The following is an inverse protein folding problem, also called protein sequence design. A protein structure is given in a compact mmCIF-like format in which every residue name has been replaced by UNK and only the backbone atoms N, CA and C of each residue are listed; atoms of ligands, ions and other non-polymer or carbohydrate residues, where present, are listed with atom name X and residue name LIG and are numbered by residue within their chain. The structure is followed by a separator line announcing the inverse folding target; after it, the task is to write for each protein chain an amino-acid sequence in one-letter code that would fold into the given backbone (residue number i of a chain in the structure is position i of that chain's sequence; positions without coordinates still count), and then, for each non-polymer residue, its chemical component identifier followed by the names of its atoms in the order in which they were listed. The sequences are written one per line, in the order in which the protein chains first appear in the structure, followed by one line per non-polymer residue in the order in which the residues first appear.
data_IF_290317492854
#
_entry.id   IF_290317492854
#
_cell.length_a   1.000
_cell.length_b   1.000
_cell.length_c   1.000
_cell.angle_alpha   90.00
_cell.angle_beta   90.00
_cell.angle_gamma   90.00
#
_symmetry.space_group_name_H-M   'P 1'
#
loop_
_entity.id
_entity.type
_entity.pdbx_description
1 polymer ?
#
# COMPACT_ATOMS: atom_id res chain seq x y z
N UNK A 1 -17.02 -23.56 -0.49
CA UNK A 1 -17.82 -21.78 -0.01
C UNK A 1 -17.58 -21.10 -1.66
N UNK A 2 -18.31 -20.73 -2.56
CA UNK A 2 -18.59 -20.28 -3.86
C UNK A 2 -18.34 -18.78 -3.84
N UNK A 3 -17.30 -18.01 -4.26
CA UNK A 3 -16.30 -17.14 -3.88
C UNK A 3 -17.77 -16.11 -4.31
N UNK A 4 -18.19 -15.16 -4.25
CA UNK A 4 -19.65 -14.09 -4.70
C UNK A 4 -19.03 -13.37 -5.22
N UNK A 5 -17.75 -13.03 -5.26
CA UNK A 5 -16.68 -11.96 -6.56
C UNK A 5 -16.17 -12.68 -7.13
N UNK A 6 -15.78 -12.31 -8.77
CA UNK A 6 -15.01 -13.15 -9.42
C UNK A 6 -13.99 -11.85 -9.98
N UNK A 7 -12.48 -11.86 -10.21
CA UNK A 7 -11.73 -11.48 -10.88
C UNK A 7 -12.18 -11.93 -12.65
N UNK A 8 -12.02 -10.71 -13.52
CA UNK A 8 -12.18 -11.03 -14.65
C UNK A 8 -11.53 -9.35 -15.41
N UNK A 9 -10.16 -9.91 -15.66
CA UNK A 9 -9.01 -8.75 -16.14
C UNK A 9 -8.77 -7.81 -14.99
N UNK A 10 -9.26 -6.78 -14.87
CA UNK A 10 -9.12 -5.81 -14.20
C UNK A 10 -10.33 -5.72 -13.28
N UNK A 11 -11.14 -5.72 -13.53
CA UNK A 11 -12.86 -5.82 -12.83
C UNK A 11 -13.28 -6.92 -12.15
N UNK A 12 -13.49 -6.44 -11.33
CA UNK A 12 -14.57 -6.86 -10.02
C UNK A 12 -15.74 -7.16 -10.57
N UNK A 13 -16.06 -8.05 -10.58
CA UNK A 13 -17.88 -8.76 -11.24
C UNK A 13 -18.57 -9.89 -10.27
N UNK A 14 -19.54 -9.77 -9.97
CA UNK A 14 -20.56 -10.46 -9.13
C UNK A 14 -21.60 -11.33 -10.31
N UNK A 15 -21.75 -13.02 -10.00
CA UNK A 15 -22.87 -13.25 -10.60
C UNK A 15 -24.07 -13.09 -10.19
N UNK A 16 -25.16 -12.88 -10.58
CA UNK A 16 -26.40 -13.00 -10.29
C UNK A 16 -26.47 -14.37 -9.49
N UNK A 17 -25.82 -16.08 -10.17
CA UNK A 17 -25.68 -17.04 -9.49
C UNK A 17 -25.34 -17.04 -8.01
N UNK A 18 -23.77 -17.00 -7.60
CA UNK A 18 -23.37 -16.76 -6.53
C UNK A 18 -23.85 -15.81 -5.43
N UNK A 19 -24.64 -14.60 -6.36
CA UNK A 19 -25.49 -13.85 -5.27
C UNK A 19 -26.89 -14.60 -4.60
N UNK A 20 -27.20 -15.32 -6.03
CA UNK A 20 -28.69 -15.88 -5.14
C UNK A 20 -27.95 -17.23 -4.62
N UNK A 21 -26.91 -17.75 -4.11
CA UNK A 21 -26.34 -19.04 -3.24
C UNK A 21 -26.11 -18.18 -2.26
N UNK A 22 -25.29 -17.08 -1.96
CA UNK A 22 -25.27 -16.05 -0.98
C UNK A 22 -25.96 -15.76 0.38
N UNK A 23 -26.94 -15.32 -0.78
CA UNK A 23 -28.41 -14.71 0.04
C UNK A 23 -29.43 -15.35 0.32
N UNK A 24 -29.25 -16.93 0.03
CA UNK A 24 -30.09 -17.88 -0.25
C UNK A 24 -31.29 -17.61 -0.33
N UNK A 25 -31.14 -16.92 -1.73
CA UNK A 25 -32.86 -16.37 -2.98
C UNK A 25 -32.86 -17.35 -4.15
N UNK A 26 -34.28 -17.60 -4.07
CA UNK A 26 -33.97 -18.38 -5.60
C UNK A 26 -33.51 -17.60 -6.57
N UNK A 27 -32.92 -17.81 -8.09
CA UNK A 27 -31.96 -17.34 -8.83
C UNK A 27 -33.31 -16.51 -9.71
N UNK A 28 -34.34 -17.26 -10.13
CA UNK A 28 -35.43 -16.35 -11.06
C UNK A 28 -35.73 -15.36 -10.27
N UNK A 29 -35.71 -15.43 -8.70
CA UNK A 29 -36.05 -13.66 -8.10
C UNK A 29 -35.12 -13.03 -8.13
N UNK A 30 -33.55 -13.29 -7.64
CA UNK A 30 -32.98 -12.41 -8.47
C UNK A 30 -33.12 -11.72 -9.66
N UNK A 31 -32.96 -12.24 -10.45
CA UNK A 31 -33.34 -12.33 -12.28
C UNK A 31 -34.06 -10.87 -12.56
N UNK A 32 -35.81 -11.41 -11.80
CA UNK A 32 -36.47 -10.16 -11.62
C UNK A 32 -36.31 -8.98 -11.26
N UNK A 33 -35.47 -9.05 -9.92
CA UNK A 33 -35.33 -7.72 -9.37
C UNK A 33 -34.27 -7.06 -10.19
N UNK A 34 -33.04 -7.90 -10.71
CA UNK A 34 -32.49 -7.19 -11.81
C UNK A 34 -32.90 -6.15 -12.95
N UNK A 35 -34.11 -6.98 -13.34
CA UNK A 35 -34.80 -6.66 -13.98
C UNK A 35 -35.53 -5.25 -13.72
N UNK A 36 -36.50 -5.77 -12.73
CA UNK A 36 -37.17 -4.49 -11.98
C UNK A 36 -35.94 -3.07 -11.61
N UNK A 37 -34.95 -3.44 -11.02
CA UNK A 37 -33.70 -2.43 -11.19
C UNK A 37 -34.11 -1.29 -12.45
N UNK A 38 -33.35 -2.37 -13.56
CA UNK A 38 -32.85 -1.38 -14.56
C UNK A 38 -34.57 -1.39 -15.59
N UNK A 39 -35.36 -1.44 -15.24
CA UNK A 39 -36.82 -0.97 -15.59
C UNK A 39 -37.09 0.62 -14.71
N UNK A 40 -36.87 0.50 -13.72
CA UNK A 40 -37.21 1.80 -12.47
C UNK A 40 -35.84 3.03 -13.01
N UNK A 41 -34.74 2.36 -13.63
CA UNK A 41 -33.99 3.07 -13.53
C UNK A 41 -32.90 2.46 -14.67
N UNK A 42 -32.84 3.24 -16.10
CA UNK A 42 -32.51 2.68 -17.17
C UNK A 42 -30.51 2.90 -17.11
N UNK A 43 -30.60 3.68 -16.80
CA UNK A 43 -29.19 4.51 -16.47
C UNK A 43 -28.24 3.51 -15.28
N UNK A 44 -28.87 2.37 -14.94
CA UNK A 44 -28.57 1.31 -14.29
C UNK A 44 -28.20 -0.20 -15.33
N UNK A 45 -28.14 0.14 -16.62
CA UNK A 45 -28.32 -1.01 -17.71
C UNK A 45 -27.01 -1.37 -18.07
N UNK A 46 -25.88 -0.63 -17.71
CA UNK A 46 -24.39 -0.79 -18.03
C UNK A 46 -24.12 -1.52 -16.40
N UNK A 47 -24.29 -1.56 -15.42
CA UNK A 47 -23.72 -2.15 -14.05
C UNK A 47 -24.23 -3.77 -14.11
N UNK A 48 -25.37 -4.32 -15.45
CA UNK A 48 -25.66 -5.50 -15.52
C UNK A 48 -25.45 -5.92 -16.71
N UNK A 49 -24.85 -7.15 -17.27
CA UNK A 49 -24.39 -7.58 -18.16
C UNK A 49 -25.15 -9.07 -18.47
N UNK A 50 -25.81 -8.85 -19.14
CA UNK A 50 -27.06 -10.54 -19.78
C UNK A 50 -25.98 -11.14 -19.83
N UNK A 51 -25.64 -12.61 -19.89
CA UNK A 51 -24.80 -13.64 -20.44
C UNK A 51 -25.86 -14.56 -19.94
N UNK A 52 -25.27 -15.48 -20.86
CA UNK A 52 -25.98 -17.01 -21.18
C UNK A 52 -25.14 -18.30 -21.05
N UNK A 53 -25.21 -19.22 -20.25
CA UNK A 53 -24.54 -20.10 -19.94
C UNK A 53 -25.79 -21.46 -20.39
N UNK A 54 -24.80 -23.25 -20.82
CA UNK A 54 -25.74 -24.07 -21.12
C UNK A 54 -25.37 -24.89 -20.07
N UNK A 55 -26.88 -25.29 -19.76
CA UNK A 55 -27.11 -26.67 -18.97
C UNK A 55 -27.38 -27.72 -19.41
N UNK A 56 -27.11 -28.65 -18.47
CA UNK A 56 -27.09 -30.37 -19.41
C UNK A 56 -28.93 -30.23 -18.80
N UNK A 57 -29.59 -30.83 -19.24
CA UNK A 57 -30.52 -31.07 -18.96
C UNK A 57 -31.56 -32.43 -18.43
N UNK A 58 -30.13 -33.38 -18.42
CA UNK A 58 -30.32 -35.08 -18.96
C UNK A 58 -30.29 -35.18 -20.84
N UNK A 59 -29.85 -36.68 -20.79
CA UNK A 59 -29.75 -37.93 -21.94
C UNK A 59 -29.58 -36.59 -22.93
N UNK A 60 -27.82 -35.91 -22.29
CA UNK A 60 -27.41 -34.71 -23.39
C UNK A 60 -27.72 -33.82 -23.94
N UNK A 61 -29.11 -33.68 -23.48
CA UNK A 61 -29.91 -32.16 -23.95
C UNK A 61 -29.13 -31.14 -23.38
N UNK A 62 -28.98 -29.70 -23.89
CA UNK A 62 -28.41 -28.98 -23.24
C UNK A 62 -29.64 -27.82 -23.28
N UNK A 63 -29.70 -26.99 -22.00
CA UNK A 63 -30.66 -25.93 -22.57
C UNK A 63 -29.60 -24.44 -22.14
N UNK A 64 -29.96 -23.22 -22.61
CA UNK A 64 -29.50 -22.36 -22.60
C UNK A 64 -30.15 -21.11 -20.95
N UNK A 65 -29.03 -21.53 -20.44
CA UNK A 65 -30.02 -20.80 -18.94
C UNK A 65 -29.47 -19.06 -18.80
N UNK A 66 -29.90 -18.13 -18.57
CA UNK A 66 -29.25 -16.69 -18.51
C UNK A 66 -28.79 -16.27 -17.15
N UNK A 67 -27.64 -15.54 -17.23
CA UNK A 67 -27.78 -14.92 -15.44
C UNK A 67 -26.97 -13.81 -16.12
N UNK A 68 -27.31 -12.53 -15.16
CA UNK A 68 -26.40 -11.55 -15.02
C UNK A 68 -24.93 -11.38 -14.44
N UNK A 69 -23.96 -10.82 -14.71
CA UNK A 69 -22.48 -10.38 -14.44
C UNK A 69 -22.81 -8.92 -13.91
N UNK A 70 -22.40 -8.50 -12.73
CA UNK A 70 -22.63 -7.50 -12.27
C UNK A 70 -21.22 -6.53 -11.41
N UNK A 71 -21.25 -5.50 -12.28
CA UNK A 71 -19.62 -4.28 -11.32
C UNK A 71 -20.39 -4.28 -9.51
N UNK A 72 -19.66 -3.52 -9.27
CA UNK A 72 -19.68 -3.28 -7.51
C UNK A 72 -20.95 -2.48 -7.44
N UNK A 73 -21.36 -1.48 -8.24
CA UNK A 73 -22.67 -0.47 -8.21
C UNK A 73 -23.81 -1.72 -8.35
N UNK A 74 -24.24 -2.12 -9.51
CA UNK A 74 -24.72 -2.81 -9.48
C UNK A 74 -25.28 -4.40 -8.76
N UNK A 75 -24.29 -4.92 -7.83
CA UNK A 75 -24.00 -5.82 -6.60
C UNK A 75 -24.90 -4.82 -5.83
N UNK A 76 -24.19 -3.69 -5.10
CA UNK A 76 -24.45 -2.86 -3.88
C UNK A 76 -25.68 -2.76 -3.71
N UNK A 77 -26.78 -2.04 -5.27
CA UNK A 77 -27.83 -1.78 -5.07
C UNK A 77 -28.85 -3.19 -5.12
N UNK A 78 -28.38 -4.23 -5.92
CA UNK A 78 -29.05 -5.58 -5.58
C UNK A 78 -29.06 -6.52 -4.05
N UNK A 79 -28.49 -6.01 -3.42
CA UNK A 79 -28.21 -6.15 -1.83
C UNK A 79 -28.60 -5.59 -1.02
N UNK A 80 -28.82 -4.34 -1.64
CA UNK A 80 -29.31 -3.26 -0.28
C UNK A 80 -30.94 -3.44 -0.70
N UNK A 81 -31.49 -4.09 -1.44
CA UNK A 81 -32.56 -4.55 -1.37
C UNK A 81 -33.16 -6.47 -1.00
N UNK A 82 -32.21 -6.68 -0.65
CA UNK A 82 -32.92 -8.11 0.12
C UNK A 82 -32.90 -7.91 1.61
N UNK A 83 -33.82 -8.97 2.05
CA UNK A 83 -34.18 -8.89 3.39
C UNK A 83 -33.27 -10.62 3.98
N UNK A 84 -33.64 -10.55 5.18
CA UNK A 84 -33.38 -11.90 5.93
C UNK A 84 -32.20 -11.68 6.43
N UNK A 85 -31.50 -13.11 7.68
CA UNK A 85 -30.32 -13.12 8.35
C UNK A 85 -28.87 -12.55 7.50
N UNK A 86 -28.75 -13.40 6.38
CA UNK A 86 -27.75 -13.28 5.74
C UNK A 86 -27.47 -12.03 5.07
N UNK A 87 -28.98 -11.46 4.24
CA UNK A 87 -28.98 -10.09 3.89
C UNK A 87 -28.47 -9.15 5.27
N UNK A 88 -28.87 -9.32 6.16
CA UNK A 88 -28.84 -8.23 7.36
C UNK A 88 -27.23 -8.13 7.95
N UNK A 89 -26.16 -9.85 8.10
CA UNK A 89 -25.24 -9.70 8.46
C UNK A 89 -24.69 -9.11 7.11
N UNK A 90 -24.37 -9.68 6.08
CA UNK A 90 -23.61 -8.55 4.95
C UNK A 90 -23.34 -7.21 4.78
N UNK A 91 -25.41 -6.57 5.90
CA UNK A 91 -25.19 -5.20 5.43
C UNK A 91 -24.16 -4.45 6.18
N UNK A 92 -24.46 -5.19 7.84
CA UNK A 92 -23.55 -4.86 8.82
C UNK A 92 -22.60 -5.15 8.40
N UNK A 93 -22.16 -6.15 8.26
CA UNK A 93 -20.08 -5.99 7.59
C UNK A 93 -19.75 -5.23 6.67
N UNK A 94 -20.84 -4.69 5.70
CA UNK A 94 -20.27 -3.63 4.54
C UNK A 94 -20.71 -2.14 4.79
N UNK A 95 -21.78 -1.87 6.20
CA UNK A 95 -21.51 -0.36 7.32
C UNK A 95 -20.01 -0.65 8.20
N UNK A 96 -19.81 -1.71 8.44
CA UNK A 96 -18.33 -1.56 9.47
C UNK A 96 -17.32 -1.64 8.97
N UNK A 97 -17.21 -2.04 7.50
CA UNK A 97 -16.15 -1.84 6.52
C UNK A 97 -16.32 0.02 5.89
N UNK A 98 -17.25 0.29 6.14
CA UNK A 98 -17.47 1.93 5.63
C UNK A 98 -17.23 2.68 6.71
N UNK A 99 -17.28 2.45 7.89
CA UNK A 99 -16.96 2.87 9.23
C UNK A 99 -15.09 2.84 9.11
N UNK A 100 -14.83 1.82 8.80
CA UNK A 100 -13.17 1.94 9.38
C UNK A 100 -12.65 2.03 8.02
N UNK A 101 -12.91 2.67 6.86
CA UNK A 101 -12.75 3.20 5.83
C UNK A 101 -12.99 4.81 6.21
N UNK A 102 -13.83 5.52 6.80
CA UNK A 102 -14.22 6.76 7.30
C UNK A 102 -12.73 7.04 8.25
N UNK A 103 -13.21 5.99 9.45
CA UNK A 103 -11.78 6.44 10.73
C UNK A 103 -10.62 6.46 10.38
N UNK A 104 -10.29 5.45 8.65
CA UNK A 104 -8.78 6.11 8.53
C UNK A 104 -8.53 7.43 7.62
N UNK A 105 -9.67 7.69 6.75
CA UNK A 105 -9.68 8.78 6.42
C UNK A 105 -9.61 10.14 7.16
N UNK A 106 -10.73 9.76 8.20
CA UNK A 106 -10.54 10.87 8.95
C UNK A 106 -8.60 10.94 10.17
N UNK A 107 -8.15 9.55 10.44
CA UNK A 107 -6.89 9.77 10.78
C UNK A 107 -6.07 10.11 10.29
N UNK A 108 -6.07 10.33 8.75
CA UNK A 108 -5.01 10.10 7.64
C UNK A 108 -5.38 12.21 7.94
N UNK A 109 -6.64 12.59 7.23
CA UNK A 109 -7.32 13.97 7.52
C UNK A 109 -6.25 14.96 9.23
N UNK A 110 -6.62 14.22 9.67
CA UNK A 110 -6.35 14.44 11.42
C UNK A 110 -4.41 14.05 11.78
N UNK A 111 -3.66 13.17 10.35
CA UNK A 111 -2.40 13.22 10.67
C UNK A 111 -1.66 14.62 9.61
N UNK A 112 -2.77 15.14 8.74
CA UNK A 112 -2.67 16.41 7.98
C UNK A 112 -2.70 17.50 9.15
N UNK A 113 -3.58 17.60 9.53
CA UNK A 113 -3.96 18.54 10.72
C UNK A 113 -4.26 18.25 12.40
N UNK A 114 -2.99 17.85 12.90
CA UNK A 114 -2.58 17.53 13.95
C UNK A 114 -1.89 18.99 14.07
N UNK A 115 -2.60 20.07 14.58
CA UNK A 115 -2.46 21.08 15.54
C UNK A 115 -2.01 20.23 16.43
N UNK A 116 -0.68 19.34 16.84
CA UNK A 116 -0.26 19.59 17.88
C UNK A 116 -0.07 21.10 18.43
N UNK A 117 -0.59 21.08 19.48
CA UNK A 117 0.04 22.74 19.89
C UNK A 117 1.19 22.62 20.31
N UNK A 118 2.04 22.56 19.37
CA UNK A 118 3.16 23.53 19.21
C UNK A 118 2.86 24.72 19.80
N UNK A 119 2.91 25.08 20.84
CA UNK A 119 3.57 26.09 21.66
C UNK A 119 5.28 26.36 20.80
N UNK A 120 4.95 26.74 19.67
CA UNK A 120 6.11 27.23 19.15
C UNK A 120 6.03 28.50 18.98
N UNK A 121 6.81 28.80 20.36
CA UNK A 121 7.44 29.84 20.24
C UNK A 121 9.18 29.72 19.62
N UNK A 122 8.92 29.54 18.33
CA UNK A 122 10.26 29.00 17.61
C UNK A 122 10.45 30.69 16.95
N UNK A 123 11.59 31.35 17.40
CA UNK A 123 12.08 32.56 16.16
C UNK A 123 11.85 32.04 14.99
N UNK A 124 12.40 31.64 14.50
CA UNK A 124 12.68 31.13 13.22
C UNK A 124 11.62 31.32 12.13
N UNK A 125 10.23 30.87 12.79
CA UNK A 125 8.89 30.49 12.17
C UNK A 125 8.52 31.56 12.19
N UNK A 126 7.91 32.74 12.77
CA UNK A 126 7.73 33.93 13.53
C UNK A 126 8.47 34.71 11.92
N UNK A 127 9.58 35.11 11.43
CA UNK A 127 9.89 35.20 10.59
C UNK A 127 9.09 34.97 9.36
N UNK A 128 8.67 33.84 8.77
CA UNK A 128 8.40 33.91 7.57
C UNK A 128 6.90 33.86 7.27
N UNK A 129 5.98 33.90 8.93
CA UNK A 129 4.37 33.55 8.88
C UNK A 129 4.05 34.62 7.62
N UNK A 130 3.39 34.71 6.94
CA UNK A 130 2.79 35.43 5.96
C UNK A 130 2.25 35.05 4.46
N UNK A 131 1.36 36.16 3.95
CA UNK A 131 0.82 35.82 2.66
C UNK A 131 2.14 35.10 1.72
N UNK A 132 3.27 35.65 1.99
CA UNK A 132 4.72 35.04 1.07
C UNK A 132 5.18 33.23 1.05
N UNK A 133 4.63 32.84 2.08
CA UNK A 133 5.10 31.67 2.66
C UNK A 133 3.93 30.84 1.37
N UNK A 134 2.75 30.98 1.83
CA UNK A 134 1.81 30.49 1.52
C UNK A 134 1.50 30.17 -0.29
N UNK A 135 2.37 31.59 -1.25
CA UNK A 135 2.64 31.74 -2.41
C UNK A 135 3.83 31.17 -2.62
N UNK A 136 4.71 31.05 -2.10
CA UNK A 136 6.50 30.01 -1.78
C UNK A 136 6.02 28.52 -2.09
N UNK A 137 4.83 28.35 -0.96
CA UNK A 137 4.30 26.56 -0.71
C UNK A 137 3.23 26.22 -2.34
N UNK A 138 2.83 27.15 -2.71
CA UNK A 138 1.73 26.87 -4.01
C UNK A 138 2.23 26.97 -5.15
N UNK A 139 3.77 27.20 -5.26
CA UNK A 139 4.65 27.68 -6.79
C UNK A 139 5.66 25.95 -6.39
N UNK A 140 6.13 25.73 -4.75
CA UNK A 140 6.38 24.66 -4.78
C UNK A 140 5.71 23.18 -5.33
N UNK A 141 4.43 23.18 -4.70
CA UNK A 141 3.23 22.27 -5.13
C UNK A 141 2.88 22.34 -7.05
N UNK A 142 3.30 22.81 -7.10
CA UNK A 142 2.45 23.51 -8.84
C UNK A 142 4.00 22.47 -9.59
N UNK A 143 5.18 22.93 -9.26
CA UNK A 143 6.48 22.61 -9.72
C UNK A 143 6.55 20.94 -9.38
N UNK A 144 6.57 20.50 -8.02
CA UNK A 144 6.54 19.53 -7.93
C UNK A 144 5.25 18.49 -8.83
N UNK A 145 4.25 18.69 -9.15
CA UNK A 145 3.22 17.95 -10.11
C UNK A 145 4.19 17.98 -11.39
N UNK A 146 4.92 19.19 -12.01
CA UNK A 146 4.75 19.17 -13.68
C UNK A 146 6.18 18.53 -13.31
N UNK A 147 7.34 18.76 -12.82
CA UNK A 147 8.14 18.53 -12.94
C UNK A 147 8.96 17.35 -12.44
N UNK A 148 8.23 16.86 -10.72
CA UNK A 148 8.57 15.98 -10.22
C UNK A 148 9.53 16.72 -8.62
N UNK A 149 9.71 15.85 -7.64
CA UNK A 149 9.72 15.46 -6.33
C UNK A 149 11.37 16.39 -6.36
N UNK A 150 12.28 15.71 -7.63
CA UNK A 150 13.61 16.25 -7.46
C UNK A 150 13.63 18.08 -8.20
N UNK A 151 12.86 18.32 -9.04
CA UNK A 151 12.75 19.89 -9.59
C UNK A 151 12.36 20.52 -8.20
N UNK A 152 11.74 20.26 -7.30
CA UNK A 152 11.41 20.69 -6.35
C UNK A 152 12.62 21.22 -5.28
N UNK A 153 13.02 20.13 -5.35
CA UNK A 153 14.18 20.00 -4.13
C UNK A 153 15.16 21.23 -4.32
N UNK A 154 15.03 20.86 -5.67
CA UNK A 154 16.22 22.02 -6.40
C UNK A 154 16.05 23.43 -6.16
N UNK A 155 15.12 23.60 -6.48
CA UNK A 155 13.69 25.18 -5.98
C UNK A 155 14.17 25.64 -4.89
N UNK A 156 13.43 24.57 -3.70
CA UNK A 156 13.15 24.86 -2.70
C UNK A 156 13.97 26.45 -1.88
N UNK A 157 15.30 25.95 -1.87
CA UNK A 157 15.96 26.76 -1.29
C UNK A 157 16.32 28.31 -2.12
N UNK A 158 16.18 28.28 -3.62
CA UNK A 158 15.79 29.20 -4.54
C UNK A 158 15.07 30.34 -4.57
N UNK A 159 13.77 29.62 -3.83
CA UNK A 159 12.63 30.74 -3.45
C UNK A 159 12.45 30.95 -1.91
N UNK A 160 13.74 30.85 -1.22
CA UNK A 160 13.98 31.04 0.11
C UNK A 160 12.91 30.82 1.12
N UNK A 161 12.75 28.98 0.89
CA UNK A 161 11.72 28.68 1.96
C UNK A 161 13.05 28.29 2.81
N UNK A 162 12.85 27.80 3.97
CA UNK A 162 13.90 27.04 5.25
C UNK A 162 13.90 26.22 4.69
N UNK A 163 15.80 25.72 4.97
CA UNK A 163 16.36 24.62 4.38
C UNK A 163 15.77 23.38 4.68
N UNK A 164 14.93 22.19 4.18
CA UNK A 164 14.29 21.11 4.94
C UNK A 164 15.83 20.74 4.95
N UNK A 165 16.31 20.39 6.13
CA UNK A 165 17.34 19.11 6.76
C UNK A 165 16.98 18.08 6.72
N UNK A 166 17.85 17.26 6.02
CA UNK A 166 17.72 15.57 5.52
C UNK A 166 16.88 14.93 6.42
N UNK A 167 15.90 14.42 6.15
CA UNK A 167 14.95 13.82 7.25
C UNK A 167 15.75 13.03 7.92
N UNK A 168 15.58 12.64 9.74
CA UNK A 168 16.19 11.91 10.97
C UNK A 168 15.74 10.73 9.94
N UNK A 169 16.81 9.65 9.97
CA UNK A 169 16.20 8.40 9.16
C UNK A 169 15.10 7.44 9.61
N UNK A 170 13.77 8.03 9.25
CA UNK A 170 12.09 7.29 9.03
C UNK A 170 12.91 6.12 8.32
N UNK A 171 13.34 4.53 8.35
CA UNK A 171 13.56 3.01 7.58
C UNK A 171 12.26 2.59 7.59
N UNK A 172 11.67 2.98 6.77
CA UNK A 172 10.47 2.60 6.15
C UNK A 172 10.66 1.96 4.79
N UNK A 173 10.87 0.53 4.23
CA UNK A 173 10.79 0.00 3.12
C UNK A 173 9.81 -0.19 2.57
N UNK A 174 9.33 -0.85 1.34
CA UNK A 174 8.24 -0.51 0.36
C UNK A 174 7.52 -1.85 0.55
N UNK A 175 7.50 -2.68 1.63
CA UNK A 175 6.83 -3.70 2.08
C UNK A 175 6.24 -3.79 3.72
N UNK A 176 6.04 -2.65 4.45
CA UNK A 176 5.61 -2.17 5.97
C UNK A 176 6.00 -3.40 7.26
N UNK A 177 7.06 -4.11 6.57
CA UNK A 177 7.96 -5.24 7.52
C UNK A 177 8.80 -4.48 7.99
N UNK A 178 8.91 -4.12 9.29
CA UNK A 178 10.57 -4.18 9.88
C UNK A 178 11.72 -4.79 9.44
N UNK A 179 12.64 -4.03 8.89
CA UNK A 179 14.02 -4.57 9.23
C UNK A 179 14.16 -5.35 10.87
N UNK A 180 14.85 -6.46 10.51
CA UNK A 180 15.61 -6.73 11.99
C UNK A 180 16.21 -5.62 12.99
N UNK A 181 15.79 -6.02 13.95
CA UNK A 181 16.68 -4.89 15.11
C UNK A 181 17.57 -4.55 15.27
N UNK A 182 18.45 -5.63 14.89
CA UNK A 182 20.02 -6.31 14.96
C UNK A 182 20.39 -5.77 13.42
N UNK A 183 19.92 -5.94 12.57
CA UNK A 183 20.45 -5.24 11.46
C UNK A 183 20.70 -4.04 11.36
N UNK A 184 19.64 -3.14 12.06
CA UNK A 184 19.49 -1.89 12.22
C UNK A 184 20.65 -1.06 12.95
N UNK A 185 20.42 -1.89 14.08
CA UNK A 185 21.83 -1.58 14.94
C UNK A 185 22.99 -1.93 14.73
N UNK A 186 23.19 -2.67 13.85
CA UNK A 186 24.61 -3.03 13.29
C UNK A 186 24.86 -1.94 12.08
N UNK A 187 24.04 -1.55 11.23
CA UNK A 187 23.68 -0.37 10.64
C UNK A 187 24.37 0.81 10.62
N UNK A 188 23.86 1.27 11.75
CA UNK A 188 23.78 2.03 12.05
C UNK A 188 25.47 2.33 12.62
N UNK A 189 25.79 1.39 13.02
CA UNK A 189 27.15 1.21 13.90
C UNK A 189 28.56 1.09 13.33
N UNK A 190 28.56 0.44 11.94
CA UNK A 190 29.21 0.18 11.15
C UNK A 190 29.15 -0.09 9.66
N UNK A 191 28.00 1.15 9.08
CA UNK A 191 27.78 1.69 8.00
C UNK A 191 27.42 2.98 8.04
N UNK A 192 27.69 3.83 6.68
CA UNK A 192 27.81 5.09 6.35
C UNK A 192 26.71 5.51 5.31
N UNK A 193 25.94 6.23 5.18
CA UNK A 193 25.48 6.33 3.78
C UNK A 193 26.44 7.23 3.00
N UNK A 194 26.66 6.46 1.55
CA UNK A 194 27.79 6.96 0.72
C UNK A 194 26.87 6.32 -0.84
N UNK A 195 26.22 7.93 -1.26
CA UNK A 195 25.70 7.92 -2.68
C UNK A 195 26.35 7.36 -3.17
N UNK A 196 26.46 6.27 -4.55
CA UNK A 196 27.17 5.74 -5.12
C UNK A 196 28.09 4.42 -5.21
N UNK A 197 28.29 4.95 -4.02
CA UNK A 197 29.26 3.90 -3.68
C UNK A 197 28.48 2.48 -3.97
N UNK A 198 29.38 1.35 -3.83
CA UNK A 198 29.09 0.20 -4.50
C UNK A 198 29.81 -0.86 -3.02
N UNK A 199 29.18 -1.70 -2.83
CA UNK A 199 29.77 -2.84 -1.59
C UNK A 199 29.19 -4.23 -1.49
N UNK A 200 30.17 -5.00 -1.63
CA UNK A 200 29.81 -6.42 -1.97
C UNK A 200 28.58 -7.09 -0.68
N UNK A 201 27.62 -7.81 -1.25
CA UNK A 201 26.95 -8.31 0.01
C UNK A 201 27.33 -9.21 1.14
N UNK A 202 28.09 -10.12 0.46
CA UNK A 202 29.33 -10.96 1.13
C UNK A 202 29.81 -10.12 1.96
N UNK A 203 30.53 -8.79 1.25
CA UNK A 203 31.45 -8.33 2.53
C UNK A 203 30.65 -7.69 3.72
N UNK A 204 29.61 -7.14 3.45
CA UNK A 204 28.16 -6.50 4.90
C UNK A 204 28.28 -8.35 5.78
N UNK A 205 27.65 -9.09 4.70
CA UNK A 205 27.10 -9.90 5.65
C UNK A 205 28.90 -10.31 6.55
N UNK A 206 29.46 -10.78 6.39
CA UNK A 206 30.90 -11.20 6.71
C UNK A 206 30.88 -9.74 8.04
N UNK A 207 31.00 -8.60 7.87
CA UNK A 207 31.05 -7.86 8.62
C UNK A 207 29.99 -7.52 9.37
N UNK A 208 28.95 -7.55 9.88
CA UNK A 208 27.49 -8.35 10.63
C UNK A 208 27.91 -9.72 11.06
N UNK A 209 28.61 -10.62 10.74
CA UNK A 209 28.90 -11.93 11.61
C UNK A 209 30.16 -11.11 12.30
N UNK A 210 30.86 -10.58 12.45
CA UNK A 210 31.76 -10.07 13.48
C UNK A 210 30.88 -9.43 14.29
N UNK A 211 30.20 -8.65 13.88
CA UNK A 211 29.70 -7.43 15.06
C UNK A 211 28.33 -8.70 16.20
N UNK A 212 28.14 -9.23 15.46
CA UNK A 212 27.09 -10.48 16.27
C UNK A 212 27.64 -11.13 17.02
N UNK A 213 28.68 -11.85 16.52
CA UNK A 213 29.90 -11.90 17.97
C UNK A 213 30.29 -11.20 18.85
N UNK A 214 31.00 -10.45 18.15
CA UNK A 214 31.32 -8.91 19.30
C UNK A 214 29.77 -8.24 20.50
N UNK A 215 28.97 -8.54 19.85
CA UNK A 215 28.25 -8.39 20.75
C UNK A 215 27.47 -9.70 21.64
N UNK A 216 27.65 -10.57 21.44
CA UNK A 216 27.42 -12.16 21.69
C UNK A 216 26.07 -12.46 21.32
N UNK A 217 25.69 -11.89 20.26
CA UNK A 217 24.47 -12.37 19.82
C UNK A 217 24.45 -13.44 18.43
N UNK A 218 23.64 -14.59 18.22
CA UNK A 218 23.91 -15.08 17.24
C UNK A 218 23.46 -14.61 15.74
N UNK A 219 24.69 -15.07 14.74
CA UNK A 219 24.70 -14.15 13.48
C UNK A 219 23.98 -15.11 12.94
N UNK A 220 22.97 -13.80 12.03
CA UNK A 220 22.04 -14.90 10.97
C UNK A 220 22.43 -15.35 9.43
N UNK A 221 21.58 -16.24 8.78
CA UNK A 221 22.00 -16.64 7.46
C UNK A 221 22.15 -15.54 6.67
N UNK A 222 23.11 -15.70 5.67
CA UNK A 222 23.04 -14.84 4.37
C UNK A 222 21.56 -14.68 3.68
N UNK A 223 21.00 -15.63 3.65
CA UNK A 223 19.80 -15.23 3.02
C UNK A 223 18.95 -13.98 3.68
N UNK A 224 18.42 -14.58 5.05
CA UNK A 224 17.89 -13.65 6.25
C UNK A 224 18.71 -12.13 6.14
N UNK A 225 20.09 -11.88 6.36
CA UNK A 225 20.59 -10.90 6.16
C UNK A 225 20.30 -10.20 4.90
N UNK A 226 19.96 -11.27 3.34
CA UNK A 226 19.50 -10.94 2.06
C UNK A 226 18.46 -9.90 2.04
N UNK A 227 17.35 -10.51 3.17
CA UNK A 227 16.03 -10.15 2.75
C UNK A 227 16.21 -8.76 3.82
N UNK A 228 16.50 -9.18 4.90
CA UNK A 228 16.37 -7.60 5.63
C UNK A 228 17.25 -6.46 5.28
N UNK A 229 18.28 -6.59 4.28
CA UNK A 229 18.87 -5.12 3.50
C UNK A 229 17.81 -4.50 2.88
N UNK A 230 17.33 -6.01 1.86
CA UNK A 230 15.70 -5.28 0.98
C UNK A 230 15.06 -4.60 2.22
N UNK A 231 14.27 -5.06 3.44
CA UNK A 231 13.73 -4.06 3.91
C UNK A 231 14.42 -3.07 4.85
N UNK A 232 15.37 -2.64 4.77
CA UNK A 232 16.08 -1.77 5.33
C UNK A 232 16.05 -0.37 3.90
N UNK A 233 15.69 -0.81 2.69
CA UNK A 233 15.98 -0.10 1.24
C UNK A 233 16.91 -0.22 1.06
N UNK A 234 18.37 -0.82 0.35
CA UNK A 234 19.23 -1.37 -0.16
C UNK A 234 18.85 -2.68 -0.63
N UNK A 235 18.33 -2.34 -1.95
CA UNK A 235 18.02 -3.77 -2.98
C UNK A 235 19.21 -4.05 -3.52
N UNK A 236 19.30 -5.50 -3.60
CA UNK A 236 20.72 -6.51 -4.34
C UNK A 236 20.63 -6.30 -5.69
N UNK A 237 21.67 -6.09 -6.30
CA UNK A 237 22.32 -5.71 -7.82
C UNK A 237 23.09 -7.23 -8.07
N UNK A 238 23.18 -7.00 -9.39
CA UNK A 238 23.87 -8.36 -10.05
C UNK A 238 24.86 -7.63 -11.11
N UNK A 239 26.14 -8.12 -11.41
CA UNK A 239 26.74 -8.27 -12.54
C UNK A 239 27.70 -8.93 -12.59
N UNK A 240 28.61 -9.47 -12.13
CA UNK A 240 29.19 -10.72 -11.63
C UNK A 240 29.27 -11.34 -10.04
N UNK A 241 29.31 -10.45 -9.26
CA UNK A 241 28.99 -10.63 -7.84
C UNK A 241 27.84 -10.07 -7.37
N UNK A 242 27.25 -10.16 -6.14
CA UNK A 242 26.06 -9.60 -5.51
C UNK A 242 26.26 -8.07 -4.93
N UNK A 243 25.83 -7.25 -5.01
CA UNK A 243 26.57 -5.99 -4.47
C UNK A 243 25.00 -5.21 -3.90
N UNK A 244 25.41 -4.37 -3.32
CA UNK A 244 24.41 -3.29 -2.53
C UNK A 244 24.69 -2.03 -3.19
N UNK A 245 23.87 -0.56 -3.45
CA UNK A 245 24.53 0.67 -4.09
C UNK A 245 23.68 1.63 -2.63
N UNK A 246 24.59 3.05 -2.38
CA UNK A 246 24.00 4.04 -1.29
C UNK A 246 24.77 3.62 -0.07
N UNK A 247 25.58 2.30 0.17
CA UNK A 247 26.10 2.53 1.34
C UNK A 247 27.75 2.12 1.64
N UNK A 248 28.24 2.72 2.52
CA UNK A 248 29.57 1.33 2.56
C UNK A 248 30.24 1.11 4.43
N UNK A 249 31.19 0.91 4.51
CA UNK A 249 31.39 -0.14 5.80
C UNK A 249 32.25 1.33 6.09
N UNK A 250 32.15 1.91 7.72
CA UNK A 250 33.36 2.97 7.96
C UNK A 250 34.45 1.72 8.19
N UNK A 251 35.29 2.29 7.45
CA UNK A 251 36.71 2.27 7.28
C UNK A 251 37.81 1.84 8.76
N UNK A 252 36.72 1.66 9.86
CA UNK A 252 38.04 1.79 10.92
C UNK A 252 37.70 1.63 11.88
N UNK A 253 36.78 0.36 12.21
CA UNK A 253 36.40 -0.44 13.26
C UNK A 253 36.46 -2.19 13.15
N UNK A 254 37.79 -1.98 12.75
CA UNK A 254 38.75 -3.56 12.94
C UNK A 254 39.54 -3.59 14.35
N UNK A 255 38.54 -4.23 15.20
CA UNK A 255 39.48 -4.18 16.79
C UNK A 255 40.29 -5.32 16.52
N UNK A 256 41.63 -5.15 17.00
CA UNK A 256 42.71 -5.66 16.31
C UNK A 256 42.34 -7.29 17.53
N UNK A 257 42.31 -8.24 16.36
CA UNK A 257 42.36 -9.97 16.82
C UNK A 257 43.79 -9.72 18.27
N UNK A 258 43.12 -9.68 19.02
CA UNK A 258 44.37 -10.46 20.36
C UNK A 258 43.73 -11.31 21.51
N UNK A 259 44.57 -12.39 21.96
CA UNK A 259 46.05 -12.94 21.42
C UNK A 259 45.75 -14.18 20.17
#
# INVERSE_FOLDING_TARGET
MSALVQVRGETVLASSLDVARSFDKRHDHVMRTIKDLIAKRSDLSPNFGEMVHQIEIGSGAKRSARYYEMDRKGFTLLAMGFTGPKALEWKIAYIDAFDRMEAALRAAANDDGADDEIADESPVFAQVRGDDLDRKLSLAREIRLAYGRHAVRRMWNSIGLPPVEDDEPVLIGASGDLAPHELVQWMNERTERAPGHRVGTLELHRDYQRWALETGREGMTEAAFGRGMVRAGYPSRRSNTTYRVGLRLLADRVCPIAP
#
